data_IF_728277467540
#
_entry.id   IF_728277467540
#
_cell.length_a   1.000
_cell.length_b   1.000
_cell.length_c   1.000
_cell.angle_alpha   90.00
_cell.angle_beta   90.00
_cell.angle_gamma   90.00
#
_symmetry.space_group_name_H-M   'P 1'
#
loop_
_entity.id
_entity.type
_entity.pdbx_description
1 polymer ?
#
# COMPACT_ATOMS: atom_id res chain seq x y z
N UNK A 1 -17.56 13.54 55.32
CA UNK A 1 -16.56 12.23 55.44
C UNK A 1 -15.70 12.52 54.55
N UNK A 2 -14.42 12.22 54.23
CA UNK A 2 -13.52 11.66 54.62
C UNK A 2 -13.22 10.22 54.28
N UNK A 3 -11.94 9.12 53.96
CA UNK A 3 -10.67 10.32 53.74
C UNK A 3 -9.93 8.86 52.79
N UNK A 4 -9.15 8.87 52.02
CA UNK A 4 -7.98 9.86 51.50
C UNK A 4 -7.01 9.48 50.23
N UNK A 5 -6.71 10.32 48.98
CA UNK A 5 -5.06 10.42 48.88
C UNK A 5 -4.20 9.07 48.74
N UNK A 6 -3.27 9.67 47.97
CA UNK A 6 -2.58 8.49 46.57
C UNK A 6 -1.17 8.22 46.87
N UNK A 7 -1.01 7.72 46.21
CA UNK A 7 1.01 7.60 46.32
C UNK A 7 1.33 8.33 44.41
N UNK A 8 2.91 8.75 45.14
CA UNK A 8 3.37 8.98 43.69
C UNK A 8 5.13 8.77 43.92
N UNK A 9 6.28 8.58 43.27
CA UNK A 9 7.02 8.37 42.80
C UNK A 9 7.38 8.34 41.69
N UNK A 10 8.91 8.89 41.43
CA UNK A 10 10.00 9.41 42.59
C UNK A 10 11.27 9.61 41.67
N UNK A 11 11.68 11.29 41.29
CA UNK A 11 12.71 11.69 40.96
C UNK A 11 13.92 11.27 42.24
N UNK A 12 15.07 10.58 41.38
CA UNK A 12 16.74 11.28 41.84
C UNK A 12 17.33 12.42 41.23
N UNK A 13 17.41 13.63 41.52
CA UNK A 13 18.22 14.08 42.75
C UNK A 13 19.96 14.15 41.74
N UNK A 14 20.28 15.21 42.37
CA UNK A 14 21.82 15.86 41.34
C UNK A 14 22.84 15.46 42.11
N UNK A 15 24.11 14.94 41.46
CA UNK A 15 25.66 15.05 42.51
C UNK A 15 25.90 16.33 41.92
N UNK A 16 26.52 17.33 42.55
CA UNK A 16 27.80 18.01 42.27
C UNK A 16 29.27 18.07 43.07
N UNK A 17 30.06 18.12 41.90
CA UNK A 17 31.63 17.82 42.45
C UNK A 17 32.99 17.89 41.34
N UNK A 18 33.86 18.42 40.38
CA UNK A 18 34.00 19.34 41.71
C UNK A 18 35.56 19.97 40.25
N UNK A 19 35.89 21.85 40.87
CA UNK A 19 37.17 21.62 40.51
C UNK A 19 38.24 20.76 40.88
N UNK A 20 39.47 21.20 39.60
CA UNK A 20 39.95 22.22 39.51
C UNK A 20 41.08 22.83 38.35
N UNK A 21 41.39 23.91 38.09
CA UNK A 21 42.28 24.55 36.95
C UNK A 21 42.87 23.64 35.71
N UNK A 22 44.36 24.56 34.81
CA UNK A 22 45.08 25.39 35.46
C UNK A 22 45.67 25.43 33.72
N UNK A 23 46.03 27.00 34.15
CA UNK A 23 46.26 28.05 32.57
C UNK A 23 48.25 27.65 33.13
N UNK A 24 48.83 27.57 32.15
CA UNK A 24 50.74 27.40 31.94
C UNK A 24 50.95 29.36 31.18
N UNK A 25 50.93 29.98 32.24
CA UNK A 25 51.90 31.09 31.70
C UNK A 25 53.57 30.30 31.70
N UNK A 26 54.43 30.99 30.76
CA UNK A 26 55.29 31.40 30.73
C UNK A 26 55.76 32.66 30.20
N UNK A 27 57.14 33.19 30.74
CA UNK A 27 57.44 34.16 31.36
C UNK A 27 58.99 34.22 30.83
N UNK A 28 59.84 34.48 29.60
CA UNK A 28 61.23 34.43 29.67
C UNK A 28 61.14 34.59 27.69
N UNK A 29 62.26 35.58 27.57
CA UNK A 29 63.39 36.57 28.29
C UNK A 29 63.75 37.45 27.52
N UNK A 30 63.75 38.51 28.00
CA UNK A 30 64.71 40.02 27.33
C UNK A 30 66.62 39.10 27.23
N UNK A 31 67.02 38.91 25.60
CA UNK A 31 68.02 39.64 25.51
C UNK A 31 68.59 40.54 24.20
N UNK A 32 68.86 41.28 24.00
CA UNK A 32 69.10 42.08 22.89
C UNK A 32 70.42 42.31 22.55
N UNK A 33 70.88 41.84 21.29
CA UNK A 33 72.98 42.40 20.86
C UNK A 33 72.38 43.25 19.71
N UNK A 34 72.22 44.36 19.93
CA UNK A 34 72.38 45.21 18.69
C UNK A 34 74.15 44.91 17.80
N UNK A 35 73.92 44.75 16.47
CA UNK A 35 75.28 44.53 15.94
C UNK A 35 75.06 45.54 14.64
N UNK A 36 75.46 46.73 14.76
CA UNK A 36 75.31 47.83 13.45
C UNK A 36 76.22 47.09 11.98
N UNK A 37 75.95 46.57 10.99
CA UNK A 37 76.50 46.18 10.08
C UNK A 37 75.81 46.99 8.55
N UNK A 38 76.99 48.04 8.53
CA UNK A 38 76.09 49.16 6.81
C UNK A 38 76.59 48.22 6.08
N UNK A 39 76.29 47.45 5.04
CA UNK A 39 76.41 46.88 3.39
C UNK A 39 75.58 47.77 2.90
N UNK A 40 75.85 48.49 1.81
CA UNK A 40 74.73 48.95 0.86
C UNK A 40 75.57 47.72 -0.36
N UNK A 41 74.28 47.26 -1.29
CA UNK A 41 74.27 46.51 -2.72
C UNK A 41 73.08 46.96 -3.21
N UNK A 42 73.28 46.92 -4.48
CA UNK A 42 72.35 46.96 -5.46
C UNK A 42 70.33 47.44 -5.28
N UNK A 43 70.02 48.18 -6.18
CA UNK A 43 68.58 48.01 -6.69
C UNK A 43 68.59 46.65 -6.96
N UNK A 44 67.56 45.68 -6.98
CA UNK A 44 66.56 44.61 -7.83
C UNK A 44 65.20 45.04 -7.79
N UNK A 45 64.82 45.51 -8.85
CA UNK A 45 63.65 45.46 -9.24
C UNK A 45 62.60 44.16 -9.28
N UNK A 46 63.11 43.52 -8.62
CA UNK A 46 61.76 42.15 -8.38
C UNK A 46 60.67 42.43 -8.26
N UNK A 47 60.13 41.76 -10.03
CA UNK A 47 58.77 41.84 -10.22
C UNK A 47 58.08 40.68 -9.33
N UNK A 48 57.15 41.46 -8.40
CA UNK A 48 56.25 40.86 -7.30
C UNK A 48 55.43 40.17 -8.54
N UNK A 49 55.11 38.56 -8.94
CA UNK A 49 54.17 37.91 -9.23
C UNK A 49 53.09 38.39 -8.55
N UNK A 50 52.38 39.07 -9.55
CA UNK A 50 51.15 39.64 -9.19
C UNK A 50 49.90 38.39 -8.90
N UNK A 51 49.90 37.45 -7.66
CA UNK A 51 49.25 36.16 -7.56
C UNK A 51 48.17 37.05 -7.01
N UNK A 52 47.01 36.88 -8.10
CA UNK A 52 45.73 37.39 -7.79
C UNK A 52 45.70 36.15 -6.75
N UNK A 53 45.12 36.43 -5.76
CA UNK A 53 44.79 35.55 -4.83
C UNK A 53 43.07 35.79 -4.88
N UNK A 54 42.34 34.96 -5.45
CA UNK A 54 41.23 34.31 -5.38
C UNK A 54 40.22 34.58 -4.57
N UNK A 55 39.94 35.87 -4.26
CA UNK A 55 39.64 36.23 -2.70
C UNK A 55 38.88 34.69 -2.52
N UNK A 56 39.04 34.51 -0.92
CA UNK A 56 38.40 33.39 -0.40
C UNK A 56 37.29 33.85 0.59
N UNK A 57 36.29 33.99 -0.30
CA UNK A 57 34.93 34.40 -0.23
C UNK A 57 34.21 33.13 0.45
N UNK A 58 34.19 33.44 1.89
CA UNK A 58 33.68 32.46 3.02
C UNK A 58 31.95 32.83 2.98
N UNK A 59 31.51 33.51 2.34
CA UNK A 59 30.27 33.62 1.42
C UNK A 59 30.02 33.15 0.38
N UNK A 60 29.04 32.58 -0.01
CA UNK A 60 28.10 32.56 -1.07
C UNK A 60 27.07 33.13 -1.30
N UNK A 61 26.14 33.33 -2.56
CA UNK A 61 25.14 33.50 -2.86
C UNK A 61 23.76 33.12 -3.12
N UNK A 62 22.96 33.25 -2.64
CA UNK A 62 21.35 32.47 -2.24
C UNK A 62 20.22 33.14 -3.19
N UNK A 63 19.45 32.35 -4.15
CA UNK A 63 18.43 33.11 -4.62
C UNK A 63 17.34 32.44 -4.05
N UNK A 64 16.35 32.34 -3.77
CA UNK A 64 15.44 31.81 -3.07
C UNK A 64 13.91 32.17 -3.98
N UNK A 65 13.79 31.09 -5.28
CA UNK A 65 12.78 31.81 -5.90
C UNK A 65 11.46 30.98 -5.30
N UNK A 66 10.33 31.88 -5.96
CA UNK A 66 8.90 31.14 -5.53
C UNK A 66 7.75 31.72 -6.63
N UNK A 67 6.78 31.26 -6.99
CA UNK A 67 5.91 31.77 -7.72
C UNK A 67 5.30 33.08 -7.05
N UNK A 68 5.06 32.48 -5.60
CA UNK A 68 4.03 33.56 -4.86
C UNK A 68 5.44 34.63 -4.16
N UNK A 69 4.75 36.03 -4.67
CA UNK A 69 5.73 37.01 -4.21
C UNK A 69 5.29 37.30 -2.80
N UNK A 70 5.76 37.71 -1.79
CA UNK A 70 5.48 38.15 -0.52
C UNK A 70 5.42 37.25 0.63
N UNK A 71 6.11 36.04 0.21
CA UNK A 71 5.44 35.29 1.35
C UNK A 71 7.00 34.95 2.32
N UNK A 72 6.87 35.30 3.54
CA UNK A 72 8.08 35.07 4.23
C UNK A 72 9.39 33.93 4.03
N UNK A 73 10.82 34.23 3.77
CA UNK A 73 11.49 33.52 3.93
C UNK A 73 12.67 33.11 5.00
N UNK A 74 13.19 32.04 5.07
CA UNK A 74 14.22 31.84 6.23
C UNK A 74 15.41 31.33 6.26
N UNK A 75 16.45 31.62 6.87
CA UNK A 75 17.47 30.80 6.92
C UNK A 75 17.67 30.67 8.18
N UNK A 76 18.10 29.30 8.70
CA UNK A 76 18.08 28.45 10.06
C UNK A 76 17.10 29.15 11.15
N UNK A 77 15.92 29.00 10.79
CA UNK A 77 14.91 29.73 11.84
C UNK A 77 14.88 31.37 11.80
N UNK A 78 15.95 31.91 10.90
CA UNK A 78 15.65 33.47 11.56
C UNK A 78 15.27 34.05 9.93
N UNK A 79 14.28 34.99 10.02
CA UNK A 79 13.49 35.53 8.45
C UNK A 79 14.83 36.18 7.66
N UNK A 80 14.97 36.01 6.63
CA UNK A 80 15.94 36.92 5.95
C UNK A 80 14.90 37.93 4.41
N UNK A 81 13.90 37.67 4.76
CA UNK A 81 12.69 38.88 4.14
C UNK A 81 11.95 37.97 3.63
N UNK A 82 11.57 38.65 2.18
CA UNK A 82 9.64 38.13 1.43
C UNK A 82 10.54 37.31 -0.10
N UNK A 83 9.67 36.71 -0.52
CA UNK A 83 9.93 36.16 -1.69
C UNK A 83 9.98 37.19 -2.98
N UNK A 84 10.96 36.74 -4.42
CA UNK A 84 11.80 36.22 -4.50
C UNK A 84 12.89 36.70 -3.57
N UNK A 85 13.92 36.22 -2.92
CA UNK A 85 15.05 36.73 -2.61
C UNK A 85 15.78 36.74 -3.24
N UNK A 86 16.96 37.14 -3.63
CA UNK A 86 17.67 37.44 -4.71
C UNK A 86 19.47 37.50 -3.99
N UNK A 87 20.53 36.70 -4.13
CA UNK A 87 21.88 36.95 -4.05
C UNK A 87 21.75 37.22 -2.53
N UNK A 88 21.84 36.89 -1.79
CA UNK A 88 21.42 36.49 -0.19
C UNK A 88 22.55 36.20 -0.07
N UNK A 89 23.49 37.15 0.73
CA UNK A 89 25.10 36.52 2.02
C UNK A 89 24.62 35.28 2.19
N UNK A 90 25.42 34.45 2.22
CA UNK A 90 25.18 33.23 3.45
C UNK A 90 26.36 32.84 3.84
N UNK A 91 27.09 32.40 4.93
CA UNK A 91 28.86 31.69 4.88
C UNK A 91 28.36 30.37 4.10
N UNK A 92 29.79 29.81 4.18
CA UNK A 92 29.89 28.38 3.23
C UNK A 92 29.44 27.53 5.12
N UNK A 93 28.77 26.32 4.88
CA UNK A 93 28.28 25.76 5.46
C UNK A 93 27.09 24.48 5.22
N UNK A 94 26.50 24.01 6.00
CA UNK A 94 25.30 23.26 6.20
C UNK A 94 24.07 24.35 6.40
N UNK A 95 23.07 24.80 5.60
CA UNK A 95 22.03 25.69 5.99
C UNK A 95 20.65 25.26 5.83
N UNK A 96 19.46 25.51 6.88
CA UNK A 96 18.25 25.38 6.32
C UNK A 96 17.47 26.61 5.90
N UNK A 97 16.83 26.45 4.75
CA UNK A 97 16.29 26.90 3.90
C UNK A 97 14.59 26.91 3.93
N UNK A 98 13.80 28.42 4.06
CA UNK A 98 12.73 27.80 4.75
C UNK A 98 11.80 29.10 3.96
N UNK A 99 10.35 28.87 3.75
CA UNK A 99 9.56 29.86 3.08
C UNK A 99 8.00 29.34 3.16
N UNK A 100 7.58 30.06 4.62
CA UNK A 100 6.38 29.84 5.19
C UNK A 100 5.18 30.38 4.61
N UNK A 101 3.55 29.25 4.17
CA UNK A 101 2.55 29.67 3.47
C UNK A 101 1.80 30.99 4.91
N UNK A 102 1.29 31.93 3.91
CA UNK A 102 0.32 32.61 4.45
C UNK A 102 -1.13 32.29 5.10
N UNK A 103 -1.14 30.96 4.03
CA UNK A 103 -2.80 30.41 4.08
C UNK A 103 -2.70 29.55 4.47
N UNK A 104 -2.03 29.18 5.59
CA UNK A 104 -1.68 27.29 5.92
C UNK A 104 -3.24 27.27 7.42
N UNK A 105 -4.12 27.57 6.69
CA UNK A 105 -5.52 26.70 7.01
C UNK A 105 -5.46 25.80 7.32
N UNK A 106 -4.86 24.88 6.83
CA UNK A 106 -4.86 23.14 6.65
C UNK A 106 -4.17 22.74 7.51
N UNK A 107 -3.69 21.68 8.37
CA UNK A 107 -2.45 20.74 8.97
C UNK A 107 -1.84 20.09 7.55
N UNK A 108 -2.53 19.92 7.23
CA UNK A 108 -2.25 18.99 6.18
C UNK A 108 -0.58 19.73 4.61
N UNK A 109 -0.95 20.71 4.62
CA UNK A 109 -0.38 21.70 3.96
C UNK A 109 1.02 21.98 4.74
N UNK A 110 2.43 22.18 4.23
CA UNK A 110 3.37 22.31 5.14
C UNK A 110 4.07 23.33 4.34
N UNK A 111 4.65 24.38 5.23
CA UNK A 111 6.09 25.03 4.87
C UNK A 111 6.78 24.73 3.83
N UNK A 112 8.03 24.81 2.94
CA UNK A 112 8.81 24.75 2.32
C UNK A 112 10.13 25.16 2.99
N UNK A 113 10.93 23.93 2.94
CA UNK A 113 12.05 23.47 4.01
C UNK A 113 13.24 22.69 2.95
N UNK A 114 13.85 23.30 2.56
CA UNK A 114 15.40 22.33 2.37
C UNK A 114 16.69 22.65 2.98
N UNK A 115 16.86 21.67 3.49
CA UNK A 115 18.81 21.98 3.88
C UNK A 115 19.92 21.68 3.02
N UNK A 116 20.52 22.90 2.78
CA UNK A 116 21.62 22.56 1.48
C UNK A 116 22.91 22.75 2.52
N UNK A 117 24.38 22.20 1.67
CA UNK A 117 25.36 22.61 2.14
C UNK A 117 25.75 23.39 1.05
N UNK A 118 26.66 24.66 1.57
CA UNK A 118 27.22 25.63 0.49
C UNK A 118 28.28 25.79 1.05
N UNK A 119 29.06 25.74 -0.53
CA UNK A 119 30.38 26.01 -0.69
C UNK A 119 30.99 27.35 -0.47
N UNK A 120 31.60 28.36 -0.31
CA UNK A 120 32.55 28.71 -0.69
C UNK A 120 32.71 29.75 -2.01
N UNK A 121 32.17 30.92 -2.17
CA UNK A 121 31.81 31.44 -3.42
C UNK A 121 30.88 30.92 -4.59
N UNK A 122 30.14 30.20 -4.22
CA UNK A 122 29.04 29.14 -5.12
C UNK A 122 27.90 30.58 -4.75
N UNK A 123 26.86 29.80 -6.44
CA UNK A 123 26.26 30.65 -6.53
C UNK A 123 25.04 29.77 -6.33
N UNK A 124 23.95 29.47 -5.68
CA UNK A 124 22.98 28.39 -5.60
C UNK A 124 21.57 29.49 -5.84
N UNK A 125 20.61 28.60 -6.72
CA UNK A 125 18.97 28.85 -6.92
C UNK A 125 18.35 27.38 -6.50
N UNK A 126 17.14 28.26 -5.41
CA UNK A 126 16.50 27.26 -4.87
C UNK A 126 15.04 27.86 -4.88
N UNK A 127 14.45 26.87 -5.58
CA UNK A 127 12.90 26.75 -6.17
C UNK A 127 11.83 26.13 -4.78
N UNK A 128 11.34 27.07 -4.37
CA UNK A 128 10.18 27.29 -3.34
C UNK A 128 8.88 26.53 -4.28
N UNK A 129 8.80 24.92 -4.42
CA UNK A 129 7.78 24.36 -4.70
C UNK A 129 6.35 23.76 -3.47
N UNK A 130 5.29 24.50 -3.49
CA UNK A 130 4.39 23.69 -2.88
C UNK A 130 3.77 22.36 -3.04
N UNK A 131 2.52 21.91 -1.93
CA UNK A 131 2.29 20.57 -2.48
C UNK A 131 0.45 20.67 -1.32
N UNK A 132 -0.49 20.59 -2.34
CA UNK A 132 -1.80 20.44 -2.18
C UNK A 132 -2.12 19.87 -1.76
N UNK A 133 -2.34 19.30 -0.83
CA UNK A 133 -3.15 17.72 -0.07
C UNK A 133 -4.72 18.20 -0.15
N UNK A 134 -5.48 16.59 -1.02
CA UNK A 134 -6.85 16.90 -1.03
C UNK A 134 -7.03 15.55 -0.79
N UNK A 135 -8.18 15.51 0.37
CA UNK A 135 -8.94 14.10 1.16
C UNK A 135 -9.79 13.82 -0.06
N UNK A 136 -9.99 12.87 0.01
CA UNK A 136 -10.92 12.12 -1.10
C UNK A 136 -11.82 11.03 0.09
N UNK A 137 -13.32 10.90 0.03
CA UNK A 137 -13.64 10.14 0.81
C UNK A 137 -14.77 9.57 -0.24
N UNK A 138 -15.19 8.48 0.29
CA UNK A 138 -16.43 7.85 -0.53
C UNK A 138 -17.31 7.18 0.59
N UNK A 139 -18.80 7.15 0.37
CA UNK A 139 -19.94 6.41 0.73
C UNK A 139 -20.59 5.58 -0.38
N UNK A 140 -20.48 4.03 -0.12
CA UNK A 140 -19.24 3.16 1.05
C UNK A 140 -17.42 3.42 0.83
N UNK A 141 -16.83 3.43 1.43
CA UNK A 141 -15.84 3.37 1.83
C UNK A 141 -15.02 1.99 0.89
N UNK A 142 -13.34 2.44 0.61
CA UNK A 142 -12.55 1.28 0.00
C UNK A 142 -13.01 1.30 -1.25
N UNK A 143 -13.40 1.99 -2.33
CA UNK A 143 -13.38 2.34 -3.42
C UNK A 143 -11.84 2.73 -3.97
N UNK A 144 -11.50 2.33 -5.36
CA UNK A 144 -10.19 2.43 -5.65
C UNK A 144 -9.92 3.55 -6.26
N UNK A 145 -9.01 4.55 -6.27
CA UNK A 145 -8.49 5.73 -6.58
C UNK A 145 -7.75 5.62 -7.73
N UNK A 146 -8.23 6.21 -8.82
CA UNK A 146 -6.98 5.62 -9.99
C UNK A 146 -6.72 7.39 -11.28
N UNK A 147 -5.43 7.37 -11.39
CA UNK A 147 -4.90 8.75 -12.15
C UNK A 147 -4.43 8.07 -12.77
N UNK A 148 -4.64 8.98 -14.18
CA UNK A 148 -3.51 8.20 -15.65
C UNK A 148 -3.64 6.70 -15.56
N UNK A 149 -4.58 5.87 -15.26
CA UNK A 149 -4.57 4.58 -15.32
C UNK A 149 -3.73 4.35 -14.35
N UNK A 150 -2.99 4.61 -13.54
CA UNK A 150 -1.95 4.33 -12.17
C UNK A 150 -3.13 4.02 -10.92
N UNK A 151 -3.04 3.38 -9.69
CA UNK A 151 -3.80 3.18 -8.61
C UNK A 151 -2.71 3.79 -7.55
N UNK A 152 -3.83 5.16 -6.99
CA UNK A 152 -2.97 5.85 -5.76
C UNK A 152 -3.24 5.57 -4.33
N UNK A 153 -4.67 4.88 -4.62
CA UNK A 153 -5.10 4.19 -3.23
C UNK A 153 -6.50 3.36 -3.43
N UNK A 154 -6.76 3.54 -2.18
CA UNK A 154 -7.96 2.87 -2.47
C UNK A 154 -8.88 4.15 -0.68
N UNK A 155 -10.47 4.96 -0.99
CA UNK A 155 -11.10 5.65 0.03
C UNK A 155 -10.82 5.12 1.38
N UNK A 156 -10.69 5.82 2.35
CA UNK A 156 -10.42 7.76 2.38
C UNK A 156 -9.02 7.78 1.87
N UNK A 157 -8.81 8.49 1.10
CA UNK A 157 -7.05 8.60 0.91
C UNK A 157 -7.01 10.27 1.19
N UNK A 158 -6.06 10.43 1.28
CA UNK A 158 -4.57 12.10 1.25
C UNK A 158 -4.14 12.19 -0.17
N UNK A 159 -4.21 12.58 -1.29
CA UNK A 159 -3.45 12.78 -2.80
C UNK A 159 -2.77 14.23 -2.34
N UNK A 160 -1.84 13.90 -2.81
CA UNK A 160 -0.43 15.00 -2.75
C UNK A 160 -0.29 15.10 -4.04
N UNK A 161 -1.16 16.68 -4.67
CA UNK A 161 0.05 17.29 -5.88
C UNK A 161 0.42 18.67 -5.26
N UNK A 162 1.18 18.87 -6.45
CA UNK A 162 2.03 19.89 -6.57
C UNK A 162 1.09 21.62 -6.40
N UNK A 163 0.99 22.58 -6.72
CA UNK A 163 -0.10 23.41 -6.38
C UNK A 163 -0.35 23.69 -7.54
N UNK A 164 -0.22 23.89 -8.66
CA UNK A 164 -0.47 24.04 -10.19
C UNK A 164 -0.88 23.02 -10.98
N UNK A 165 -0.55 21.47 -10.29
CA UNK A 165 -1.26 20.59 -10.93
C UNK A 165 -2.77 20.16 -10.83
N UNK A 166 -3.39 20.38 -12.12
CA UNK A 166 -4.43 19.81 -12.00
C UNK A 166 -4.63 18.18 -12.70
N UNK A 167 -5.30 17.36 -12.26
CA UNK A 167 -5.31 16.29 -12.12
C UNK A 167 -6.58 15.67 -12.13
N UNK A 168 -7.25 15.16 -13.44
CA UNK A 168 -8.37 13.94 -13.11
C UNK A 168 -8.05 12.71 -12.07
N UNK A 169 -9.13 12.32 -11.62
CA UNK A 169 -8.99 11.17 -10.60
C UNK A 169 -10.41 10.68 -10.79
N UNK A 170 -10.16 9.40 -11.18
CA UNK A 170 -11.51 8.51 -11.18
C UNK A 170 -11.16 7.46 -9.62
N UNK A 171 -12.83 7.56 -9.13
CA UNK A 171 -12.80 6.87 -8.36
C UNK A 171 -14.30 5.55 -8.29
N UNK A 172 -13.75 4.19 -8.12
CA UNK A 172 -14.21 2.92 -9.09
C UNK A 172 -14.33 1.98 -7.94
N UNK A 173 -15.96 1.63 -7.69
CA UNK A 173 -16.08 0.41 -6.73
C UNK A 173 -16.93 -0.95 -7.13
N UNK A 174 -16.49 -1.89 -7.02
CA UNK A 174 -17.48 -3.00 -7.90
C UNK A 174 -18.58 -3.19 -7.67
N UNK A 175 -19.90 -3.18 -8.40
CA UNK A 175 -21.08 -2.89 -8.22
C UNK A 175 -21.23 -1.42 -7.93
N UNK A 176 -20.89 -0.47 -8.45
CA UNK A 176 -21.09 0.84 -8.40
C UNK A 176 -20.57 1.62 -9.67
N UNK A 177 -21.53 2.34 -9.92
CA UNK A 177 -20.61 3.61 -10.98
C UNK A 177 -19.67 4.66 -10.14
N UNK A 178 -18.70 4.30 -11.04
CA UNK A 178 -17.23 5.33 -10.77
C UNK A 178 -17.56 6.88 -11.40
N UNK A 179 -16.99 7.54 -10.42
CA UNK A 179 -17.31 8.76 -10.28
C UNK A 179 -15.58 9.95 -10.38
N UNK A 180 -16.05 10.14 -11.36
CA UNK A 180 -15.12 11.35 -11.86
C UNK A 180 -14.54 12.64 -10.85
N UNK A 181 -13.37 12.76 -10.95
CA UNK A 181 -13.24 14.58 -9.94
C UNK A 181 -12.03 14.93 -10.41
N UNK A 182 -12.32 16.19 -10.88
CA UNK A 182 -11.13 16.81 -11.29
C UNK A 182 -10.83 17.88 -10.31
N UNK A 183 -9.24 17.47 -10.12
CA UNK A 183 -8.34 17.80 -8.86
C UNK A 183 -7.45 19.04 -9.14
N UNK A 184 -7.57 20.37 -8.60
CA UNK A 184 -6.42 21.24 -8.95
C UNK A 184 -6.91 22.62 -8.41
N UNK A 185 -6.95 23.61 -8.84
CA UNK A 185 -6.91 24.89 -8.60
C UNK A 185 -8.14 25.70 -9.26
N UNK A 186 -9.47 25.98 -8.94
CA UNK A 186 -10.19 26.15 -9.99
C UNK A 186 -10.11 27.49 -10.49
N UNK A 187 -10.67 27.85 -11.64
CA UNK A 187 -10.79 29.06 -12.22
C UNK A 187 -11.65 30.45 -11.43
N UNK A 188 -10.43 31.21 -11.26
CA UNK A 188 -10.68 32.42 -10.30
C UNK A 188 -10.50 32.62 -8.66
N UNK A 189 -10.04 31.39 -8.43
CA UNK A 189 -9.23 30.87 -7.33
C UNK A 189 -7.95 31.86 -7.29
N UNK A 190 -7.62 33.22 -6.16
CA UNK A 190 -6.31 33.23 -5.99
C UNK A 190 -5.81 32.08 -5.26
N UNK A 191 -4.44 31.83 -5.62
CA UNK A 191 -3.42 31.00 -5.20
C UNK A 191 -3.46 30.03 -4.00
N UNK A 192 -4.01 31.36 -2.98
CA UNK A 192 -3.84 31.41 -1.65
C UNK A 192 -5.41 31.21 -1.04
N UNK A 193 -6.03 31.38 -1.59
CA UNK A 193 -8.21 30.84 -1.20
C UNK A 193 -7.96 29.47 -0.75
N UNK A 194 -8.69 29.41 -0.20
CA UNK A 194 -8.82 28.26 0.83
C UNK A 194 -10.09 27.44 0.62
N UNK A 195 -10.02 27.30 -0.86
CA UNK A 195 -10.84 26.53 -1.35
C UNK A 195 -11.44 25.04 -1.21
N UNK A 196 -12.68 24.01 -1.08
CA UNK A 196 -12.48 22.89 -0.06
C UNK A 196 -12.31 21.70 -0.63
N UNK A 197 -10.82 20.99 -0.19
CA UNK A 197 -10.35 20.09 -0.69
C UNK A 197 -10.37 18.80 0.24
N UNK A 198 -11.88 18.91 0.12
CA UNK A 198 -12.63 17.34 0.88
C UNK A 198 -13.66 16.99 -0.23
N UNK A 199 -13.50 16.02 -0.39
CA UNK A 199 -14.32 15.37 -1.45
C UNK A 199 -15.14 14.27 -1.13
N UNK A 200 -16.49 14.22 -0.38
CA UNK A 200 -16.99 13.36 0.40
C UNK A 200 -18.22 13.24 -0.77
N UNK A 201 -17.36 11.82 -1.50
CA UNK A 201 -18.58 11.51 -2.77
C UNK A 201 -19.52 9.96 -1.86
N UNK A 202 -20.85 9.92 -2.53
CA UNK A 202 -21.80 9.42 -2.51
C UNK A 202 -21.61 8.23 -3.70
N UNK A 203 -21.52 7.11 -3.96
CA UNK A 203 -21.33 6.33 -5.02
C UNK A 203 -22.75 5.61 -5.47
N UNK A 204 -23.40 5.45 -6.54
CA UNK A 204 -24.62 4.95 -6.56
C UNK A 204 -24.46 3.63 -7.23
N UNK A 205 -25.52 2.89 -6.54
CA UNK A 205 -24.92 1.32 -6.78
C UNK A 205 -25.86 0.83 -8.35
N UNK A 206 -25.23 0.62 -8.63
CA UNK A 206 -25.14 -0.10 -10.42
C UNK A 206 -26.50 -1.43 -10.39
N UNK A 207 -27.23 -1.16 -10.04
CA UNK A 207 -28.86 -1.82 -10.12
C UNK A 207 -28.86 -2.70 -11.34
N UNK A 208 -28.66 -2.57 -12.58
CA UNK A 208 -28.32 -3.82 -13.82
C UNK A 208 -26.94 -4.48 -13.57
N UNK A 209 -25.86 -4.21 -13.07
CA UNK A 209 -24.98 -5.08 -12.75
C UNK A 209 -25.22 -6.07 -11.90
N UNK A 210 -25.47 -5.22 -10.39
CA UNK A 210 -25.97 -6.42 -9.44
C UNK A 210 -26.90 -7.16 -9.83
N UNK A 211 -27.91 -6.63 -10.56
CA UNK A 211 -29.04 -7.72 -10.83
C UNK A 211 -28.75 -8.83 -11.52
N UNK A 212 -27.92 -8.60 -12.73
CA UNK A 212 -27.60 -9.81 -13.55
C UNK A 212 -26.16 -10.51 -12.65
N UNK A 213 -25.27 -10.00 -11.59
CA UNK A 213 -24.49 -11.02 -10.81
C UNK A 213 -25.64 -11.96 -9.78
N UNK A 214 -26.71 -11.28 -9.31
CA UNK A 214 -27.71 -12.19 -8.90
C UNK A 214 -28.85 -12.71 -9.30
N UNK A 215 -28.76 -13.07 -10.93
CA UNK A 215 -29.37 -13.87 -11.32
C UNK A 215 -28.22 -14.72 -12.15
N UNK A 216 -26.75 -14.31 -12.40
CA UNK A 216 -25.80 -15.72 -12.57
C UNK A 216 -25.68 -16.09 -11.23
N UNK A 217 -25.93 -16.25 -10.26
CA UNK A 217 -25.43 -16.53 -8.79
C UNK A 217 -26.82 -17.74 -8.64
N UNK A 218 -28.63 -16.80 -8.39
CA UNK A 218 -29.24 -17.72 -8.70
C UNK A 218 -29.53 -18.59 -9.78
N UNK A 219 -29.18 -18.73 -10.99
CA UNK A 219 -28.78 -19.64 -12.20
C UNK A 219 -27.57 -20.89 -11.74
N UNK A 220 -26.32 -20.30 -11.07
CA UNK A 220 -25.53 -20.85 -10.60
C UNK A 220 -26.18 -22.32 -9.80
N UNK A 221 -26.48 -21.65 -8.78
CA UNK A 221 -27.23 -22.51 -7.73
C UNK A 221 -28.06 -23.50 -7.62
N UNK A 222 -29.63 -22.60 -8.75
CA UNK A 222 -29.98 -23.54 -9.56
C UNK A 222 -29.57 -24.91 -10.29
N UNK A 223 -28.20 -24.46 -10.76
CA UNK A 223 -27.53 -25.74 -11.65
C UNK A 223 -26.73 -26.83 -10.61
N UNK A 224 -26.09 -26.06 -9.50
CA UNK A 224 -25.73 -26.78 -7.93
C UNK A 224 -27.00 -27.42 -7.24
N UNK A 225 -28.11 -26.82 -7.03
CA UNK A 225 -28.70 -28.02 -6.41
C UNK A 225 -29.68 -28.82 -7.37
N UNK A 226 -29.38 -29.09 -8.58
CA UNK A 226 -29.90 -29.92 -9.49
C UNK A 226 -29.02 -31.41 -9.50
N UNK A 227 -27.42 -30.76 -9.62
CA UNK A 227 -26.49 -32.02 -9.56
C UNK A 227 -26.46 -32.82 -7.77
N UNK A 228 -26.65 -32.25 -7.01
CA UNK A 228 -26.88 -32.50 -5.88
C UNK A 228 -27.83 -33.24 -5.51
N UNK A 229 -29.02 -32.79 -6.06
CA UNK A 229 -30.26 -33.74 -5.49
C UNK A 229 -30.16 -35.03 -6.62
N UNK A 230 -29.38 -34.68 -7.98
CA UNK A 230 -29.05 -35.73 -9.41
C UNK A 230 -27.90 -37.04 -8.29
N UNK A 231 -27.11 -36.47 -7.21
CA UNK A 231 -26.24 -37.28 -6.58
C UNK A 231 -27.55 -38.40 -5.47
N UNK A 232 -27.95 -37.75 -4.82
CA UNK A 232 -28.39 -38.62 -3.40
C UNK A 232 -29.37 -39.70 -4.48
N UNK A 233 -30.10 -39.27 -5.35
CA UNK A 233 -31.06 -40.26 -6.29
C UNK A 233 -29.98 -41.44 -6.77
N UNK A 234 -29.26 -41.07 -7.36
CA UNK A 234 -28.25 -41.85 -7.31
C UNK A 234 -27.36 -43.01 -7.18
N UNK A 235 -26.75 -42.26 -5.98
CA UNK A 235 -26.66 -43.03 -4.65
C UNK A 235 -27.54 -43.92 -3.92
N UNK A 236 -28.57 -43.55 -3.79
CA UNK A 236 -29.41 -44.56 -3.30
C UNK A 236 -29.90 -45.59 -4.62
N UNK A 237 -29.83 -45.40 -5.49
CA UNK A 237 -30.50 -46.55 -6.65
C UNK A 237 -29.33 -47.69 -6.54
N UNK A 238 -27.45 -47.02 -6.41
CA UNK A 238 -26.52 -47.78 -6.42
C UNK A 238 -26.27 -48.74 -5.46
N UNK A 239 -26.78 -47.84 -4.29
CA UNK A 239 -26.62 -48.72 -3.14
C UNK A 239 -27.68 -50.33 -2.74
N UNK A 240 -29.29 -49.81 -3.25
CA UNK A 240 -29.99 -50.77 -3.52
C UNK A 240 -30.09 -51.53 -4.49
N UNK A 241 -29.27 -51.45 -5.72
CA UNK A 241 -29.18 -52.45 -6.99
C UNK A 241 -27.62 -53.31 -6.26
N UNK A 242 -26.75 -52.69 -5.85
CA UNK A 242 -25.41 -53.81 -5.25
C UNK A 242 -25.70 -54.31 -4.35
N UNK A 243 -27.07 -53.84 -2.99
CA UNK A 243 -27.47 -55.71 -2.32
C UNK A 243 -28.68 -56.12 -3.05
N UNK A 244 -29.04 -55.83 -4.03
CA UNK A 244 -30.28 -56.99 -4.78
C UNK A 244 -29.13 -57.51 -5.56
N UNK A 245 -27.87 -57.22 -6.17
CA UNK A 245 -26.90 -57.82 -6.87
C UNK A 245 -26.16 -59.38 -5.94
N UNK A 246 -26.22 -58.56 -4.47
CA UNK A 246 -25.78 -59.33 -3.70
C UNK A 246 -26.52 -60.67 -3.31
N UNK A 247 -27.99 -59.98 -2.89
CA UNK A 247 -29.18 -60.82 -2.45
C UNK A 247 -29.43 -62.43 -3.56
N UNK A 248 -29.16 -61.65 -5.26
CA UNK A 248 -29.49 -62.76 -6.01
C UNK A 248 -28.02 -63.35 -6.81
N UNK A 249 -27.17 -62.88 -6.38
CA UNK A 249 -26.10 -64.09 -6.30
C UNK A 249 -26.02 -65.28 -5.37
N UNK A 250 -26.46 -64.55 -3.95
CA UNK A 250 -26.19 -65.47 -3.08
C UNK A 250 -27.32 -66.77 -3.32
N UNK A 251 -28.78 -66.16 -4.41
CA UNK A 251 -29.87 -66.88 -4.53
C UNK A 251 -29.34 -67.90 -5.61
N UNK A 252 -28.73 -67.71 -6.41
CA UNK A 252 -28.10 -68.09 -7.68
C UNK A 252 -27.41 -69.43 -7.09
N UNK A 253 -26.29 -69.32 -6.61
CA UNK A 253 -24.85 -70.05 -5.56
C UNK A 253 -26.07 -70.71 -4.89
N UNK A 254 -26.88 -70.83 -3.99
CA UNK A 254 -27.80 -72.08 -3.37
C UNK A 254 -28.67 -72.25 -4.75
N UNK A 255 -29.29 -71.96 -5.46
CA UNK A 255 -29.85 -73.45 -6.19
C UNK A 255 -28.82 -73.37 -7.70
N UNK A 256 -28.01 -72.99 -7.48
CA UNK A 256 -26.37 -74.23 -8.21
C UNK A 256 -26.11 -75.19 -7.63
N UNK A 257 -25.85 -74.64 -6.11
CA UNK A 257 -25.18 -75.88 -5.11
C UNK A 257 -26.32 -76.88 -5.15
N UNK A 258 -27.48 -76.73 -5.52
CA UNK A 258 -29.11 -77.44 -5.23
C UNK A 258 -29.20 -78.31 -6.28
N UNK A 259 -28.39 -78.14 -7.96
CA UNK A 259 -28.09 -78.22 -9.06
C UNK A 259 -27.06 -79.61 -9.08
N UNK A 260 -25.95 -79.38 -8.54
CA UNK A 260 -24.93 -79.91 -7.93
C UNK A 260 -25.15 -81.15 -7.66
N UNK A 261 -26.27 -80.88 -6.47
CA UNK A 261 -26.30 -81.98 -5.55
C UNK A 261 -27.70 -83.04 -6.12
N UNK A 262 -28.03 -82.55 -6.95
CA UNK A 262 -29.43 -83.30 -7.37
C UNK A 262 -29.66 -84.86 -8.29
N UNK A 263 -29.53 -85.87 -8.17
CA UNK A 263 -29.13 -87.08 -8.73
C UNK A 263 -29.94 -86.96 -9.98
N UNK A 264 -31.69 -87.42 -9.80
CA UNK A 264 -32.33 -87.56 -10.88
C UNK A 264 -32.02 -86.34 -11.80
N UNK A 265 -31.95 -86.64 -13.26
CA UNK A 265 -31.64 -85.86 -14.34
C UNK A 265 -33.17 -85.10 -14.76
N UNK A 266 -34.63 -85.59 -14.08
CA UNK A 266 -35.31 -84.74 -14.50
C UNK A 266 -35.34 -83.53 -13.96
N UNK A 267 -35.70 -83.57 -12.58
CA UNK A 267 -35.38 -82.55 -11.31
C UNK A 267 -34.46 -81.03 -11.76
N UNK A 268 -33.31 -81.91 -12.11
CA UNK A 268 -32.14 -81.00 -12.26
C UNK A 268 -32.12 -80.08 -13.19
N UNK A 269 -32.49 -79.90 -14.09
CA UNK A 269 -33.02 -79.17 -15.39
C UNK A 269 -33.66 -77.93 -14.66
N UNK A 270 -34.50 -77.71 -13.86
CA UNK A 270 -35.15 -77.15 -13.17
C UNK A 270 -34.39 -76.06 -11.51
N UNK A 271 -33.69 -76.28 -11.35
CA UNK A 271 -32.61 -75.90 -10.18
C UNK A 271 -31.48 -75.16 -11.43
N UNK A 272 -31.12 -75.64 -12.52
CA UNK A 272 -30.42 -74.88 -13.39
C UNK A 272 -30.86 -73.94 -13.81
N UNK A 273 -32.04 -73.69 -14.35
CA UNK A 273 -33.20 -72.89 -15.02
C UNK A 273 -33.39 -71.63 -13.78
N UNK A 274 -33.24 -72.31 -12.42
CA UNK A 274 -33.72 -71.29 -11.35
C UNK A 274 -31.99 -70.46 -11.30
N UNK A 275 -31.32 -71.14 -11.31
CA UNK A 275 -29.60 -70.63 -10.69
C UNK A 275 -29.43 -69.56 -11.86
N UNK A 276 -29.40 -69.83 -13.65
CA UNK A 276 -29.19 -69.15 -14.59
C UNK A 276 -30.56 -68.07 -14.68
N UNK A 277 -31.85 -67.82 -14.09
CA UNK A 277 -32.52 -66.79 -14.08
C UNK A 277 -32.23 -65.38 -12.60
N UNK A 278 -31.57 -66.06 -11.74
CA UNK A 278 -30.92 -65.18 -10.27
C UNK A 278 -29.32 -64.55 -10.87
N UNK A 279 -29.05 -65.81 -11.63
CA UNK A 279 -27.40 -65.31 -12.07
C UNK A 279 -27.76 -63.89 -12.81
N UNK A 280 -28.53 -64.12 -14.09
CA UNK A 280 -29.20 -62.58 -14.95
C UNK A 280 -29.22 -61.40 -14.54
N UNK A 281 -30.36 -61.64 -12.99
CA UNK A 281 -30.91 -60.46 -12.07
C UNK A 281 -30.14 -60.29 -11.58
N UNK A 282 -28.80 -60.79 -11.11
CA UNK A 282 -27.45 -60.12 -10.33
C UNK A 282 -26.65 -59.59 -11.55
N UNK A 283 -26.57 -59.90 -12.45
CA UNK A 283 -25.23 -59.22 -13.33
C UNK A 283 -26.19 -58.12 -13.57
N UNK A 284 -27.62 -57.92 -14.23
CA UNK A 284 -28.56 -56.67 -14.69
C UNK A 284 -28.61 -55.40 -13.28
N UNK A 285 -28.53 -56.19 -11.91
CA UNK A 285 -28.65 -55.09 -10.83
C UNK A 285 -27.40 -54.53 -10.70
N UNK A 286 -26.25 -55.42 -10.41
CA UNK A 286 -24.69 -55.16 -10.93
C UNK A 286 -24.22 -53.95 -12.11
N UNK A 287 -24.88 -54.01 -12.93
CA UNK A 287 -24.85 -53.51 -14.04
C UNK A 287 -25.33 -51.96 -13.78
N UNK A 288 -26.64 -51.83 -13.38
CA UNK A 288 -27.50 -50.82 -13.07
C UNK A 288 -26.66 -50.39 -11.42
N UNK A 289 -25.68 -50.91 -10.82
CA UNK A 289 -24.53 -50.21 -9.43
C UNK A 289 -24.09 -49.31 -10.17
N UNK A 290 -23.00 -49.88 -11.13
CA UNK A 290 -22.30 -49.39 -12.12
C UNK A 290 -22.29 -47.84 -12.46
N UNK A 291 -23.69 -48.34 -13.16
CA UNK A 291 -24.04 -47.45 -14.07
C UNK A 291 -24.55 -45.66 -13.11
N UNK A 292 -25.10 -46.31 -12.14
CA UNK A 292 -25.93 -45.51 -11.05
C UNK A 292 -25.16 -44.34 -10.06
N UNK A 293 -23.96 -45.43 -9.89
CA UNK A 293 -22.58 -45.01 -9.46
C UNK A 293 -21.49 -43.59 -9.93
N UNK A 294 -21.57 -44.35 -11.65
CA UNK A 294 -21.23 -43.03 -11.95
C UNK A 294 -21.88 -41.67 -12.27
N UNK A 295 -22.97 -42.36 -12.38
CA UNK A 295 -23.53 -40.89 -12.63
C UNK A 295 -24.05 -40.05 -11.30
N UNK A 296 -24.19 -40.63 -9.79
CA UNK A 296 -24.08 -40.14 -8.67
C UNK A 296 -22.13 -39.83 -8.70
N UNK A 297 -21.54 -40.11 -8.99
CA UNK A 297 -19.56 -39.02 -8.69
C UNK A 297 -19.51 -38.32 -9.81
N UNK A 298 -20.08 -38.20 -10.72
CA UNK A 298 -20.68 -37.08 -12.22
C UNK A 298 -21.25 -36.00 -10.98
N UNK A 299 -22.07 -36.42 -10.75
CA UNK A 299 -22.63 -35.31 -10.37
C UNK A 299 -22.30 -34.37 -8.82
N UNK A 300 -21.65 -35.32 -8.14
CA UNK A 300 -21.01 -34.73 -7.23
C UNK A 300 -19.47 -33.80 -7.86
N UNK A 301 -19.04 -34.25 -8.34
CA UNK A 301 -17.49 -33.24 -9.34
C UNK A 301 -18.42 -32.12 -9.65
N UNK A 302 -19.27 -32.20 -10.68
CA UNK A 302 -20.21 -31.15 -10.94
C UNK A 302 -20.97 -30.20 -10.24
N UNK A 303 -21.51 -30.73 -9.14
CA UNK A 303 -21.55 -29.78 -7.61
C UNK A 303 -20.65 -29.10 -6.71
N UNK A 304 -19.34 -29.73 -6.58
CA UNK A 304 -18.39 -29.12 -5.74
C UNK A 304 -17.43 -28.20 -6.91
N UNK A 305 -18.04 -27.88 -8.33
CA UNK A 305 -16.84 -27.00 -9.41
C UNK A 305 -17.26 -25.76 -8.92
N UNK A 306 -16.33 -24.83 -9.06
CA UNK A 306 -16.57 -23.06 -8.95
C UNK A 306 -16.23 -23.00 -10.07
#
# INVERSE_FOLDING_TARGET
MLTHLPLRKKLPARCAMGCPWQWPRRIASWQGRASLAVVMIALSFAQLPAQSAKADSAFAFVSILCRHPGLPAFLDEAQIGVTPVRHFPVLAGEHEFGVRRSDSSSWLDSDWVQRVTVSAGDTLELTAEFYRSYFINSSPYGAQVWRDQKLEGTTPLVLRLPEQATATVEVVLEGYHGRVLELGPQAGETPLAVSVRRFDLVLEKDLVLASQLEQELHARDRRRARYRRMTYVAAGVSLAASVAAIYFKHEADQAYRQYQNFGDPAGRESHYARARRYDRYSGAAFATFQVSFAFSFYGFLQSMRK
#
